data_IF_467617595917
#
_entry.id   IF_467617595917
#
_cell.length_a   1.000
_cell.length_b   1.000
_cell.length_c   1.000
_cell.angle_alpha   90.00
_cell.angle_beta   90.00
_cell.angle_gamma   90.00
#
_symmetry.space_group_name_H-M   'P 1'
#
loop_
_entity.id
_entity.type
_entity.pdbx_description
1 polymer ?
#
# COMPACT_ATOMS: atom_id res chain seq x y z
N UNK A 1 -13.56 3.03 -51.67
CA UNK A 1 -12.97 4.24 -50.47
C UNK A 1 -13.50 3.83 -49.24
N UNK A 2 -12.01 3.59 -48.39
CA UNK A 2 -12.70 3.17 -47.00
C UNK A 2 -13.43 4.25 -45.77
N UNK A 3 -14.05 3.79 -45.18
CA UNK A 3 -14.48 4.78 -44.32
C UNK A 3 -13.92 3.83 -42.53
N UNK A 4 -12.85 3.89 -42.47
CA UNK A 4 -12.11 3.62 -41.42
C UNK A 4 -12.97 3.73 -39.88
N UNK A 5 -13.26 2.42 -39.23
CA UNK A 5 -13.66 1.77 -38.03
C UNK A 5 -12.30 2.32 -37.32
N UNK A 6 -12.15 3.15 -36.24
CA UNK A 6 -11.56 3.19 -35.03
C UNK A 6 -11.54 4.19 -34.12
N UNK A 7 -12.34 4.47 -33.17
CA UNK A 7 -11.98 5.27 -31.89
C UNK A 7 -12.16 3.76 -30.87
N UNK A 8 -11.34 2.98 -30.24
CA UNK A 8 -11.21 2.26 -29.44
C UNK A 8 -10.72 2.99 -28.11
N UNK A 9 -10.94 3.90 -27.37
CA UNK A 9 -10.53 4.60 -26.53
C UNK A 9 -11.06 4.86 -25.11
N UNK A 10 -11.06 3.60 -23.82
CA UNK A 10 -11.25 3.81 -22.20
C UNK A 10 -10.51 2.71 -22.02
N UNK A 11 -9.34 2.14 -22.56
CA UNK A 11 -9.26 1.19 -21.37
C UNK A 11 -8.77 2.48 -19.97
N UNK A 12 -9.29 2.23 -19.03
CA UNK A 12 -8.50 2.75 -17.55
C UNK A 12 -7.84 1.29 -17.05
N UNK A 13 -6.73 2.49 -17.53
CA UNK A 13 -5.45 1.88 -16.99
C UNK A 13 -5.11 2.15 -14.93
N UNK A 14 -6.12 0.97 -14.34
CA UNK A 14 -6.05 0.98 -13.26
C UNK A 14 -4.61 0.62 -13.09
N UNK A 15 -3.88 1.51 -13.04
CA UNK A 15 -2.20 1.37 -12.19
C UNK A 15 -2.26 0.76 -10.98
N UNK A 16 -2.50 -0.55 -10.65
CA UNK A 16 -2.60 -1.10 -10.13
C UNK A 16 -1.25 -0.91 -8.97
N UNK A 17 -1.45 0.16 -8.10
CA UNK A 17 0.27 0.83 -7.45
C UNK A 17 0.48 -0.73 -6.97
N UNK A 18 1.21 -1.21 -7.73
CA UNK A 18 2.12 -2.27 -7.18
C UNK A 18 3.26 -1.62 -6.22
N UNK A 19 2.66 -1.75 -4.99
CA UNK A 19 3.50 -1.80 -3.46
C UNK A 19 4.43 -2.42 -3.42
N UNK A 20 5.92 -2.01 -3.88
CA UNK A 20 6.99 -2.72 -3.88
C UNK A 20 6.65 -3.49 -2.95
N UNK A 21 6.85 -5.16 -2.58
CA UNK A 21 6.72 -5.61 -1.36
C UNK A 21 8.47 -5.62 -0.95
N UNK A 22 9.02 -4.92 -1.57
CA UNK A 22 10.47 -4.79 -1.77
C UNK A 22 10.65 -3.61 -0.99
N UNK A 23 10.12 -2.47 -0.65
CA UNK A 23 10.90 -0.87 -0.23
C UNK A 23 10.74 -1.16 1.34
N UNK A 24 10.18 -2.19 1.97
CA UNK A 24 10.14 -1.64 3.43
C UNK A 24 11.19 -2.56 4.47
N UNK A 25 12.60 -1.45 4.99
CA UNK A 25 13.34 -2.23 5.63
C UNK A 25 13.09 -3.12 6.79
N UNK A 26 13.31 -4.48 7.09
CA UNK A 26 13.30 -5.14 7.95
C UNK A 26 13.15 -4.70 9.44
N UNK A 27 14.45 -3.84 9.76
CA UNK A 27 14.08 -2.72 11.16
C UNK A 27 12.64 -1.88 10.94
N UNK A 28 12.43 -1.65 9.80
CA UNK A 28 11.18 -0.61 9.80
C UNK A 28 9.30 -1.65 10.37
N UNK A 29 9.85 -2.93 10.17
CA UNK A 29 8.71 -4.08 10.10
C UNK A 29 8.61 -4.14 10.82
N UNK A 30 10.13 -4.19 11.98
CA UNK A 30 10.02 -4.94 13.15
C UNK A 30 9.66 -3.58 14.21
N UNK A 31 9.30 -2.29 13.80
CA UNK A 31 9.22 -1.41 14.15
C UNK A 31 7.81 -1.50 14.58
N UNK A 32 7.02 -1.27 13.47
CA UNK A 32 5.68 -1.25 12.97
C UNK A 32 4.89 -2.59 14.02
N UNK A 33 5.33 -3.98 13.97
CA UNK A 33 5.09 -4.79 14.64
C UNK A 33 4.97 -4.36 16.59
N UNK A 34 6.10 -3.62 16.76
CA UNK A 34 6.47 -3.26 18.13
C UNK A 34 5.51 -2.00 18.62
N UNK A 35 5.10 -1.32 17.56
CA UNK A 35 4.65 -0.02 18.00
C UNK A 35 2.77 -0.82 18.06
N UNK A 36 2.61 -1.16 16.93
CA UNK A 36 0.96 -1.78 17.26
C UNK A 36 0.47 -3.02 17.80
N UNK A 37 1.67 -3.64 18.51
CA UNK A 37 1.55 -4.86 19.16
C UNK A 37 0.91 -5.98 18.14
N UNK A 38 1.39 -6.04 16.61
CA UNK A 38 1.15 -6.91 15.70
C UNK A 38 1.93 -7.80 15.06
N UNK A 39 1.20 -8.56 14.57
CA UNK A 39 1.98 -9.94 14.08
C UNK A 39 2.55 -9.67 12.95
N UNK A 40 3.38 -10.43 12.27
CA UNK A 40 4.13 -10.23 10.77
C UNK A 40 3.20 -10.07 9.62
N UNK A 41 2.32 -10.65 9.30
CA UNK A 41 1.44 -10.61 8.75
C UNK A 41 0.46 -9.34 9.10
N UNK A 42 0.30 -9.02 9.77
CA UNK A 42 -0.95 -7.87 10.43
C UNK A 42 -0.11 -6.40 9.67
N UNK A 43 1.39 -6.60 10.32
CA UNK A 43 1.84 -5.51 9.92
C UNK A 43 2.44 -5.22 8.91
N UNK A 44 2.77 -6.47 7.74
CA UNK A 44 2.68 -6.52 6.45
C UNK A 44 0.96 -6.12 5.79
N UNK A 45 0.09 -6.35 6.04
CA UNK A 45 -1.10 -6.17 5.76
C UNK A 45 -1.52 -4.38 6.17
N UNK A 46 -0.94 -4.01 6.50
CA UNK A 46 -0.75 -2.20 7.00
C UNK A 46 0.42 -1.52 6.23
N UNK A 47 1.19 -2.12 6.29
CA UNK A 47 2.54 -1.34 5.04
C UNK A 47 1.53 -1.94 3.57
N UNK A 48 0.89 -2.90 3.33
CA UNK A 48 -0.05 -3.04 1.87
C UNK A 48 -0.90 -2.11 1.88
N UNK A 49 -1.60 -1.75 2.99
CA UNK A 49 -3.30 -1.15 2.88
C UNK A 49 -2.43 0.58 3.05
N UNK A 50 -1.11 0.87 3.30
CA UNK A 50 -0.70 1.88 3.24
C UNK A 50 0.13 2.22 1.85
N UNK A 51 0.06 1.14 1.28
CA UNK A 51 1.54 1.53 0.10
C UNK A 51 2.94 1.62 0.32
N UNK A 52 3.32 1.57 1.39
CA UNK A 52 4.03 1.64 1.95
C UNK A 52 4.91 3.04 2.25
N UNK A 53 3.57 4.09 2.52
CA UNK A 53 3.66 5.19 3.05
C UNK A 53 3.76 5.08 4.91
N UNK A 54 4.89 5.68 5.34
CA UNK A 54 5.45 5.96 6.23
C UNK A 54 4.62 6.46 7.52
N UNK A 55 4.30 7.83 7.22
CA UNK A 55 3.47 8.70 7.86
C UNK A 55 1.71 8.29 8.45
N UNK A 56 1.17 7.60 6.76
CA UNK A 56 0.09 7.14 7.09
C UNK A 56 0.22 5.73 8.34
N UNK A 57 0.88 5.10 8.06
CA UNK A 57 1.30 3.71 8.53
C UNK A 57 1.05 4.10 10.02
N UNK A 58 2.57 5.13 10.32
CA UNK A 58 2.23 5.77 12.11
C UNK A 58 0.88 6.31 12.33
N UNK A 59 0.69 7.13 11.55
CA UNK A 59 -0.61 8.00 11.83
C UNK A 59 -1.96 6.97 12.61
N UNK A 60 -2.25 5.81 11.41
CA UNK A 60 -2.86 5.06 11.87
C UNK A 60 -2.56 3.80 13.25
N UNK A 61 -1.10 3.34 13.22
CA UNK A 61 -0.85 3.16 14.43
C UNK A 61 -1.26 4.06 15.67
N UNK A 62 -0.76 4.83 15.97
CA UNK A 62 -1.14 6.10 16.76
C UNK A 62 -2.24 6.51 16.72
N UNK A 63 -3.51 6.22 16.01
CA UNK A 63 -4.94 5.87 16.21
C UNK A 63 -5.20 5.14 17.46
N UNK A 64 -4.95 3.94 16.83
CA UNK A 64 -5.05 2.94 17.15
C UNK A 64 -4.56 2.20 19.15
N UNK A 65 -3.27 3.19 19.51
CA UNK A 65 -3.12 3.41 20.31
C UNK A 65 -3.66 4.15 21.88
N UNK A 66 -5.10 4.25 21.29
CA UNK A 66 -5.85 5.02 22.29
C UNK A 66 -6.36 3.62 22.94
N UNK A 67 -5.63 3.89 23.94
CA UNK A 67 -5.71 3.32 25.76
C UNK A 67 -6.73 1.56 25.76
#
# INVERSE_FOLDING_TARGET
MSDGQTVGGKRGRGIRAQVPDAALPKHELAFIMKLGLLDREQALALVKKHQGDREKIFADLTARKKY
#
